data_IF_999514968603
#
_entry.id   IF_999514968603
#
_cell.length_a   1.000
_cell.length_b   1.000
_cell.length_c   1.000
_cell.angle_alpha   90.00
_cell.angle_beta   90.00
_cell.angle_gamma   90.00
#
_symmetry.space_group_name_H-M   'P 1'
#
loop_
_entity.id
_entity.type
_entity.pdbx_description
1 polymer ?
#
# COMPACT_ATOMS: atom_id res chain seq x y z
N UNK A 1 -31.96 48.63 -7.48
CA UNK A 1 -31.41 47.67 -8.33
C UNK A 1 -30.11 47.71 -7.63
N UNK A 2 -29.84 46.95 -6.54
CA UNK A 2 -28.34 46.95 -6.37
C UNK A 2 -28.16 44.97 -6.74
N UNK A 3 -27.01 45.25 -7.72
CA UNK A 3 -26.73 43.78 -8.02
C UNK A 3 -25.50 43.71 -6.54
N UNK A 4 -25.69 42.78 -6.77
CA UNK A 4 -24.44 41.84 -5.28
C UNK A 4 -23.74 41.21 -6.03
N UNK A 5 -21.93 42.08 -5.93
CA UNK A 5 -21.10 41.16 -6.67
C UNK A 5 -20.72 40.10 -5.95
N UNK A 6 -20.31 39.18 -6.85
CA UNK A 6 -20.03 37.43 -6.18
C UNK A 6 -18.63 37.18 -6.32
N UNK A 7 -18.27 37.29 -5.10
CA UNK A 7 -16.82 36.77 -5.29
C UNK A 7 -16.29 35.97 -4.98
N UNK A 8 -16.19 35.28 -6.36
CA UNK A 8 -15.53 34.33 -7.04
C UNK A 8 -14.11 33.47 -5.77
N UNK A 9 -14.12 32.84 -4.54
CA UNK A 9 -12.69 32.87 -4.13
C UNK A 9 -11.91 31.31 -4.78
N UNK A 10 -10.90 32.29 -4.95
CA UNK A 10 -9.84 31.84 -6.11
C UNK A 10 -9.58 30.25 -4.74
N UNK A 11 -9.42 29.26 -4.90
CA UNK A 11 -9.34 27.75 -4.56
C UNK A 11 -7.85 27.52 -5.34
N UNK A 12 -6.94 28.05 -4.41
CA UNK A 12 -5.58 27.86 -4.94
C UNK A 12 -5.37 25.68 -4.54
N UNK A 13 -4.96 24.94 -5.89
CA UNK A 13 -4.54 23.81 -5.54
C UNK A 13 -3.87 23.54 -3.82
N UNK A 14 -4.37 22.81 -2.89
CA UNK A 14 -3.73 22.36 -1.62
C UNK A 14 -2.54 22.11 -1.91
N UNK A 15 -1.49 22.64 -0.79
CA UNK A 15 -0.07 22.12 -1.11
C UNK A 15 -0.11 20.50 -0.77
N UNK A 16 0.75 20.31 -0.77
CA UNK A 16 1.24 18.58 -0.85
C UNK A 16 1.33 18.61 0.97
N UNK A 17 0.56 17.60 1.58
CA UNK A 17 0.79 17.13 2.93
C UNK A 17 2.27 17.65 3.55
N UNK A 18 2.94 16.76 2.90
CA UNK A 18 4.52 17.43 3.64
C UNK A 18 4.71 18.51 3.77
N UNK A 19 4.32 19.77 2.80
CA UNK A 19 4.40 21.09 2.91
C UNK A 19 3.40 21.83 3.69
N UNK A 20 2.90 21.57 4.20
CA UNK A 20 1.82 21.91 5.26
C UNK A 20 2.59 22.78 6.48
N UNK A 21 2.73 23.90 6.39
CA UNK A 21 2.80 24.47 8.45
C UNK A 21 1.87 23.84 8.99
N UNK A 22 2.32 23.01 10.23
CA UNK A 22 1.35 22.37 11.27
C UNK A 22 1.14 23.57 12.18
N UNK A 23 -0.15 24.09 12.61
CA UNK A 23 -0.73 24.88 13.62
C UNK A 23 0.14 24.66 14.67
N UNK A 24 1.18 24.93 15.20
CA UNK A 24 2.06 25.37 16.51
C UNK A 24 1.26 25.65 17.97
N UNK A 25 0.11 25.64 17.73
CA UNK A 25 0.11 26.78 18.32
C UNK A 25 -1.83 26.30 19.52
N UNK A 26 -1.72 25.41 18.74
CA UNK A 26 -3.00 24.29 19.62
C UNK A 26 -2.32 23.61 20.65
N UNK A 27 -2.76 24.32 22.26
CA UNK A 27 -1.92 23.59 23.18
C UNK A 27 -3.37 23.16 24.56
N UNK A 28 -3.20 21.78 24.13
CA UNK A 28 -4.43 21.23 25.25
C UNK A 28 -3.89 21.26 26.55
N UNK A 29 -1.99 20.97 27.25
CA UNK A 29 -1.64 21.01 28.34
C UNK A 29 -0.67 21.75 28.61
N UNK A 30 -0.53 22.34 29.89
CA UNK A 30 0.63 23.53 30.16
C UNK A 30 1.54 22.75 30.54
N UNK A 31 1.59 21.55 30.86
CA UNK A 31 2.74 20.90 31.88
C UNK A 31 3.52 20.26 31.09
N UNK A 32 3.82 20.18 29.86
CA UNK A 32 4.78 19.86 28.83
C UNK A 32 5.14 20.72 28.10
N UNK A 33 6.65 20.98 28.57
CA UNK A 33 7.44 21.60 28.23
C UNK A 33 7.67 22.03 26.46
N UNK A 34 7.71 22.84 25.96
CA UNK A 34 7.68 23.22 24.78
C UNK A 34 9.13 22.66 23.98
N UNK A 35 9.54 22.47 24.54
CA UNK A 35 11.39 21.75 23.80
C UNK A 35 11.02 19.76 23.45
N UNK A 36 9.99 19.75 24.52
CA UNK A 36 10.06 17.95 24.41
C UNK A 36 9.34 17.96 23.88
N UNK A 37 8.28 18.88 23.55
CA UNK A 37 6.92 18.84 22.72
C UNK A 37 7.87 18.65 20.94
N UNK A 38 8.62 19.58 20.72
CA UNK A 38 9.42 19.37 19.63
C UNK A 38 10.11 18.53 19.26
N UNK A 39 10.56 17.77 20.52
CA UNK A 39 11.50 16.88 19.95
C UNK A 39 10.62 15.61 19.59
N UNK A 40 9.85 15.16 20.37
CA UNK A 40 8.74 14.28 19.79
C UNK A 40 7.98 14.57 18.88
N UNK A 41 7.89 15.74 18.18
CA UNK A 41 7.24 15.44 17.16
C UNK A 41 8.33 15.82 15.80
N UNK A 42 9.30 15.62 15.93
CA UNK A 42 10.60 15.53 15.00
C UNK A 42 10.91 13.85 15.49
N UNK A 43 10.88 13.27 16.27
CA UNK A 43 11.01 11.90 16.40
C UNK A 43 9.87 11.06 15.37
N UNK A 44 7.97 11.60 15.86
CA UNK A 44 7.41 10.89 14.81
C UNK A 44 7.40 11.50 13.67
N UNK A 45 7.56 12.39 13.07
CA UNK A 45 8.25 12.80 12.16
C UNK A 45 9.40 12.07 11.13
N UNK A 46 9.88 11.41 11.83
CA UNK A 46 11.08 10.87 11.20
C UNK A 46 10.98 9.39 11.02
N UNK A 47 9.65 8.94 11.74
CA UNK A 47 9.54 7.65 12.43
C UNK A 47 8.40 7.23 10.87
N UNK A 48 7.88 8.54 10.89
CA UNK A 48 6.40 8.53 9.74
C UNK A 48 7.03 8.44 8.21
N UNK A 49 8.30 9.21 8.24
CA UNK A 49 9.17 9.10 7.23
C UNK A 49 9.62 7.63 6.10
N UNK A 50 10.16 7.47 7.75
CA UNK A 50 10.82 5.98 7.05
C UNK A 50 10.09 4.88 7.12
N UNK A 51 8.34 4.72 7.19
CA UNK A 51 7.50 4.24 7.06
C UNK A 51 6.91 4.32 5.88
N UNK A 52 7.01 5.82 5.19
CA UNK A 52 6.60 5.89 3.98
C UNK A 52 7.47 5.73 3.32
N UNK A 53 8.89 6.08 3.08
CA UNK A 53 10.64 5.65 2.48
C UNK A 53 10.38 4.43 2.10
N UNK A 54 9.86 3.38 3.27
CA UNK A 54 10.14 1.52 3.16
C UNK A 54 8.63 1.38 2.07
N UNK A 55 7.99 1.48 2.25
CA UNK A 55 6.27 1.55 1.98
C UNK A 55 6.35 1.61 0.21
N UNK A 56 7.14 2.90 -0.24
CA UNK A 56 7.26 2.88 -1.57
C UNK A 56 8.42 2.22 -2.20
N UNK A 57 9.61 1.87 -1.33
CA UNK A 57 10.47 1.04 -2.16
C UNK A 57 10.36 0.07 -2.29
N UNK A 58 9.48 -0.29 -1.26
CA UNK A 58 9.23 -1.91 -1.44
C UNK A 58 8.11 -2.00 -2.62
N UNK A 59 6.79 -1.27 -2.57
CA UNK A 59 5.95 -0.78 -3.74
C UNK A 59 7.12 -0.79 -5.57
N UNK A 60 7.89 -0.04 -5.00
CA UNK A 60 9.06 0.22 -6.06
C UNK A 60 9.59 -1.11 -6.79
N UNK A 61 10.21 -1.95 -5.87
CA UNK A 61 10.63 -3.17 -6.29
C UNK A 61 10.00 -4.29 -6.14
N UNK A 62 8.75 -4.73 -5.60
CA UNK A 62 7.94 -5.96 -5.30
C UNK A 62 7.16 -5.50 -6.29
N UNK A 63 6.46 -4.71 -6.80
CA UNK A 63 5.10 -4.83 -7.51
C UNK A 63 5.34 -5.40 -8.72
N UNK A 64 4.11 -6.00 -9.57
CA UNK A 64 4.61 -6.68 -10.74
C UNK A 64 5.10 -6.21 -11.63
N UNK A 65 4.16 -4.79 -11.43
CA UNK A 65 4.47 -4.02 -12.46
C UNK A 65 5.77 -3.29 -12.98
N UNK A 66 6.93 -3.65 -12.18
CA UNK A 66 8.34 -3.34 -12.52
C UNK A 66 9.24 -4.64 -12.50
N UNK A 67 8.65 -5.52 -13.23
CA UNK A 67 8.96 -7.04 -13.07
C UNK A 67 9.03 -6.98 -14.55
N UNK A 68 10.09 -7.90 -15.28
CA UNK A 68 10.02 -8.48 -16.39
C UNK A 68 9.07 -10.04 -16.84
N UNK A 69 8.94 -9.89 -17.86
CA UNK A 69 7.80 -10.96 -18.07
C UNK A 69 8.80 -12.74 -17.52
N UNK A 70 9.83 -12.51 -17.71
CA UNK A 70 10.76 -14.00 -17.09
C UNK A 70 10.51 -14.19 -15.53
N UNK A 71 10.79 -12.45 -15.00
CA UNK A 71 10.40 -12.65 -13.28
C UNK A 71 9.23 -12.89 -13.12
N UNK A 72 8.36 -12.32 -13.45
CA UNK A 72 6.35 -13.07 -13.30
C UNK A 72 6.55 -14.47 -13.84
N UNK A 73 6.59 -14.70 -14.76
CA UNK A 73 6.54 -16.25 -15.30
C UNK A 73 7.37 -17.47 -13.89
N UNK A 74 8.79 -16.98 -13.35
CA UNK A 74 9.36 -17.77 -12.45
C UNK A 74 8.33 -17.60 -11.14
N UNK A 75 8.10 -15.95 -11.14
CA UNK A 75 7.52 -16.24 -9.35
C UNK A 75 6.02 -16.99 -9.89
N UNK A 76 5.47 -16.81 -10.90
CA UNK A 76 3.57 -17.76 -10.59
C UNK A 76 4.20 -19.29 -10.35
N UNK A 77 5.21 -19.31 -10.85
CA UNK A 77 5.84 -21.30 -10.36
C UNK A 77 5.94 -21.19 -8.76
N UNK A 78 6.52 -20.63 -8.47
CA UNK A 78 7.10 -20.34 -7.26
C UNK A 78 6.19 -20.14 -5.87
N UNK A 79 5.02 -19.35 -6.54
CA UNK A 79 3.55 -18.45 -6.06
C UNK A 79 2.88 -19.85 -6.03
N UNK A 80 2.83 -20.71 -6.89
CA UNK A 80 1.77 -21.92 -7.23
C UNK A 80 2.19 -22.99 -6.58
N UNK A 81 3.75 -22.89 -6.04
CA UNK A 81 4.14 -24.45 -4.81
C UNK A 81 3.76 -23.92 -3.72
N UNK A 82 4.47 -22.48 -3.75
CA UNK A 82 4.06 -22.02 -1.95
C UNK A 82 2.99 -22.00 -1.52
N UNK A 83 1.65 -21.62 -2.29
CA UNK A 83 0.47 -21.75 -1.76
C UNK A 83 -0.25 -23.09 -1.51
N UNK A 84 0.87 -24.20 -2.86
CA UNK A 84 0.40 -25.70 -2.22
C UNK A 84 1.22 -26.16 -1.11
N UNK A 85 2.37 -25.77 -0.59
CA UNK A 85 3.07 -25.71 0.34
C UNK A 85 2.54 -25.38 1.75
N UNK A 86 2.27 -24.17 1.95
CA UNK A 86 1.43 -22.98 2.91
C UNK A 86 -0.22 -23.82 2.78
N UNK A 87 -0.93 -24.27 2.13
CA UNK A 87 -2.09 -24.97 2.15
C UNK A 87 -1.97 -26.53 3.04
N UNK A 88 -0.96 -26.87 2.63
CA UNK A 88 -0.90 -28.29 3.61
C UNK A 88 0.08 -28.30 4.07
N UNK A 89 0.66 -26.87 4.82
CA UNK A 89 1.37 -26.96 6.17
C UNK A 89 0.25 -26.34 7.34
N UNK A 90 -0.92 -26.32 7.27
CA UNK A 90 -1.80 -25.20 7.72
C UNK A 90 -1.72 -25.57 9.36
N UNK A 91 -1.18 -24.39 10.10
CA UNK A 91 -1.72 -24.47 11.43
C UNK A 91 -2.68 -25.26 12.41
N UNK A 92 -2.99 -25.60 13.47
CA UNK A 92 -3.96 -26.62 13.70
C UNK A 92 -4.51 -25.21 14.36
N UNK A 93 -4.10 -24.23 14.90
CA UNK A 93 -4.47 -22.92 16.12
C UNK A 93 -5.15 -21.80 15.15
N UNK A 94 -4.73 -21.91 13.51
CA UNK A 94 -5.43 -20.58 12.59
C UNK A 94 -7.02 -21.16 11.91
N UNK A 95 -7.49 -20.43 12.07
CA UNK A 95 -9.15 -20.53 11.13
C UNK A 95 -8.63 -20.84 10.10
N UNK A 96 -9.39 -21.56 8.95
CA UNK A 96 -8.89 -21.55 7.30
C UNK A 96 -9.53 -19.90 7.26
N UNK A 97 -10.54 -18.98 7.89
CA UNK A 97 -10.88 -17.68 7.10
C UNK A 97 -9.93 -17.31 7.19
N UNK A 98 -9.07 -16.93 7.88
CA UNK A 98 -7.89 -16.05 8.46
C UNK A 98 -6.53 -16.35 7.93
N UNK A 99 -6.50 -17.91 7.71
CA UNK A 99 -5.39 -18.52 6.91
C UNK A 99 -5.04 -18.22 5.25
N UNK A 100 -6.48 -18.78 4.70
CA UNK A 100 -6.54 -18.63 3.36
C UNK A 100 -6.09 -16.87 2.60
N UNK A 101 -6.89 -16.02 3.18
CA UNK A 101 -6.32 -14.38 2.82
C UNK A 101 -4.53 -14.22 3.19
N UNK A 102 -4.32 -14.75 4.35
CA UNK A 102 -2.80 -14.77 4.35
C UNK A 102 -2.01 -15.10 3.10
N UNK A 103 -1.73 -17.01 3.36
CA UNK A 103 -1.18 -17.07 2.46
C UNK A 103 -1.23 -16.63 0.70
N UNK A 104 -2.63 -16.25 0.33
CA UNK A 104 -2.48 -15.92 -0.48
C UNK A 104 -2.18 -14.29 -1.22
N UNK A 105 -2.43 -13.81 0.12
CA UNK A 105 -2.04 -12.17 0.00
C UNK A 105 0.21 -12.11 0.55
N UNK A 106 0.39 -12.99 0.85
CA UNK A 106 1.57 -13.39 0.93
C UNK A 106 2.40 -13.20 -0.51
N UNK A 107 3.46 -12.12 -0.72
CA UNK A 107 4.64 -12.21 -1.67
C UNK A 107 3.96 -11.52 -3.16
N UNK A 108 2.35 -11.03 -2.57
CA UNK A 108 1.67 -11.04 -4.08
C UNK A 108 0.83 -12.27 -4.70
N UNK A 109 1.44 -12.95 -4.26
CA UNK A 109 1.07 -14.39 -4.72
C UNK A 109 -0.41 -14.50 -5.63
N UNK A 110 -1.67 -13.39 -5.10
CA UNK A 110 -2.75 -13.20 -5.92
C UNK A 110 -2.66 -12.62 -6.94
N UNK A 111 -1.69 -12.13 -7.20
CA UNK A 111 -1.65 -11.43 -9.04
C UNK A 111 -0.86 -12.00 -9.62
N UNK A 112 0.10 -12.66 -9.42
CA UNK A 112 0.50 -14.28 -9.48
C UNK A 112 -0.47 -15.23 -10.21
N UNK A 113 -1.44 -15.72 -9.61
CA UNK A 113 -2.17 -16.24 -9.91
C UNK A 113 -3.27 -15.44 -10.61
N UNK A 114 -3.28 -14.11 -10.54
CA UNK A 114 -4.18 -13.77 -11.77
C UNK A 114 -3.85 -13.76 -12.92
N UNK A 115 -2.47 -13.41 -12.71
CA UNK A 115 -2.02 -13.48 -14.32
C UNK A 115 -2.06 -14.82 -14.95
N UNK A 116 -1.71 -16.28 -14.31
CA UNK A 116 -1.93 -16.91 -14.71
C UNK A 116 -3.38 -17.43 -15.00
N UNK A 117 -4.27 -17.07 -14.43
CA UNK A 117 -6.03 -17.30 -14.75
C UNK A 117 -5.87 -16.65 -16.01
N UNK A 118 -5.55 -15.34 -16.50
CA UNK A 118 -5.51 -15.26 -18.00
C UNK A 118 -4.79 -15.28 -18.76
N UNK A 119 -3.86 -16.48 -18.91
CA UNK A 119 -3.04 -17.17 -19.68
C UNK A 119 -3.82 -18.10 -19.75
N UNK A 120 -4.40 -19.07 -19.16
CA UNK A 120 -5.56 -20.16 -19.25
C UNK A 120 -6.64 -19.38 -19.88
N UNK A 121 -7.51 -18.54 -19.75
CA UNK A 121 -8.60 -18.11 -20.23
C UNK A 121 -8.17 -17.63 -21.81
N UNK A 122 -7.13 -17.12 -22.32
CA UNK A 122 -6.96 -16.73 -23.47
C UNK A 122 -6.62 -18.29 -24.33
N UNK A 123 -5.87 -19.03 -23.65
CA UNK A 123 -5.51 -20.28 -24.17
C UNK A 123 -6.73 -21.24 -24.73
N UNK A 124 -8.33 -20.74 -23.56
CA UNK A 124 -9.28 -21.22 -23.74
C UNK A 124 -9.98 -21.02 -25.12
N UNK A 125 -9.92 -19.45 -25.18
CA UNK A 125 -10.52 -18.67 -26.26
C UNK A 125 -10.16 -19.71 -27.77
N UNK A 126 -8.57 -19.14 -27.48
CA UNK A 126 -7.96 -19.90 -28.96
C UNK A 126 -8.55 -20.87 -29.36
N UNK A 127 -8.31 -22.15 -28.45
CA UNK A 127 -8.34 -23.69 -28.40
C UNK A 127 -10.31 -23.61 -28.85
N UNK A 128 -11.01 -23.00 -28.48
CA UNK A 128 -12.17 -22.78 -28.66
C UNK A 128 -12.55 -22.21 -30.39
N UNK A 129 -11.83 -21.40 -30.42
CA UNK A 129 -11.96 -20.55 -32.19
C UNK A 129 -11.47 -21.27 -32.85
#
# INVERSE_FOLDING_TARGET
>A
MSMSDKVIANVANPTPILQQDRSSKLTTNPFIPNEQRERELVTIQQEANYIIEEAYQTNKTSSIRNMTLNQINGNISSSVTGIIDDLFAKPNDAPWRNYLPTIIQKEQRFAYLGILLIFVAVYMLLARG
#
